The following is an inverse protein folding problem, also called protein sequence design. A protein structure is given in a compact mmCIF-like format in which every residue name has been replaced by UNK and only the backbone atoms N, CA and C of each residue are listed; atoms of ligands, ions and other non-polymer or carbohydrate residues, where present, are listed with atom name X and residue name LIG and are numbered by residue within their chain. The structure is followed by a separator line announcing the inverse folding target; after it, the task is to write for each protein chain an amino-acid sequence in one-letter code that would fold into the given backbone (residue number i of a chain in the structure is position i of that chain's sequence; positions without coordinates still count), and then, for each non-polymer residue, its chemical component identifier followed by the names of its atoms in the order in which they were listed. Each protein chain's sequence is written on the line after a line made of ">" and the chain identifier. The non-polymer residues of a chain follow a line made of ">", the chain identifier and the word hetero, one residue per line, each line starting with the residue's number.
data_IF_617152475355
#
_entry.id   IF_617152475355
#
_cell.length_a   1.000
_cell.length_b   1.000
_cell.length_c   1.000
_cell.angle_alpha   90.00
_cell.angle_beta   90.00
_cell.angle_gamma   90.00
#
_symmetry.space_group_name_H-M   'P 1'
#
loop_
_entity.id
_entity.type
_entity.pdbx_description
1 polymer ?
#
# COMPACT_ATOMS: atom_id res chain seq x y z
N UNK A 1 -13.78 52.69 -50.26
CA UNK A 1 -12.46 51.87 -50.85
C UNK A 1 -11.80 52.23 -50.11
N UNK A 2 -10.39 51.85 -49.65
CA UNK A 2 -8.73 51.86 -49.29
C UNK A 2 -8.38 50.89 -48.80
N UNK A 3 -7.70 50.79 -50.00
CA UNK A 3 -6.21 49.41 -49.65
C UNK A 3 -5.75 49.56 -48.65
N UNK A 4 -5.67 49.01 -47.98
CA UNK A 4 -4.51 48.13 -46.91
C UNK A 4 -3.30 47.12 -47.17
N UNK A 5 -2.29 47.42 -47.59
CA UNK A 5 -0.98 47.22 -47.94
C UNK A 5 -0.07 46.18 -47.93
N UNK A 6 0.63 44.93 -48.47
CA UNK A 6 0.82 43.68 -47.80
C UNK A 6 2.62 44.52 -47.61
N UNK A 7 3.17 43.51 -46.71
CA UNK A 7 4.41 43.25 -46.17
C UNK A 7 4.87 44.38 -44.95
N UNK A 8 5.59 43.71 -43.74
CA UNK A 8 6.44 43.54 -43.15
C UNK A 8 6.42 42.11 -42.45
N UNK A 9 8.08 41.69 -43.12
CA UNK A 9 8.47 40.42 -42.64
C UNK A 9 9.91 40.93 -42.22
N UNK A 10 10.37 40.91 -40.92
CA UNK A 10 11.64 40.48 -40.65
C UNK A 10 11.63 39.81 -38.67
N UNK A 11 11.59 38.64 -38.48
CA UNK A 11 12.64 38.21 -37.47
C UNK A 11 12.90 38.63 -36.08
N UNK A 12 12.97 38.70 -34.84
CA UNK A 12 13.66 37.87 -34.29
C UNK A 12 13.39 36.73 -33.22
N UNK A 13 13.91 35.69 -33.33
CA UNK A 13 13.88 34.62 -32.31
C UNK A 13 14.01 34.93 -30.90
N UNK A 14 13.00 34.31 -30.01
CA UNK A 14 13.43 33.86 -28.61
C UNK A 14 12.97 32.53 -28.18
N UNK A 15 13.79 31.00 -28.53
CA UNK A 15 14.03 30.00 -27.50
C UNK A 15 12.96 29.67 -27.51
N UNK A 16 13.10 28.41 -28.74
CA UNK A 16 12.19 27.03 -28.80
C UNK A 16 12.78 26.34 -27.27
N UNK A 17 11.59 26.39 -26.34
CA UNK A 17 11.90 25.40 -24.57
C UNK A 17 10.93 23.54 -25.44
N UNK A 18 11.23 23.69 -26.25
CA UNK A 18 10.34 22.29 -26.72
C UNK A 18 11.39 21.46 -25.19
N UNK A 19 10.78 21.23 -24.40
CA UNK A 19 10.92 19.73 -23.04
C UNK A 19 10.73 18.59 -24.20
N UNK A 20 11.73 18.09 -24.58
CA UNK A 20 11.74 16.53 -25.23
C UNK A 20 11.19 16.13 -23.90
N UNK A 21 10.20 15.75 -23.23
CA UNK A 21 9.74 14.69 -22.70
C UNK A 21 10.14 13.42 -23.68
N UNK A 22 10.94 12.62 -23.20
CA UNK A 22 11.25 11.40 -23.40
C UNK A 22 9.85 10.49 -22.65
N UNK A 23 8.81 10.49 -23.44
CA UNK A 23 7.74 9.70 -23.27
C UNK A 23 8.13 7.76 -22.66
N UNK A 24 9.29 7.64 -22.44
CA UNK A 24 9.31 6.32 -22.14
C UNK A 24 9.16 6.19 -20.30
N UNK A 25 8.48 5.51 -19.96
CA UNK A 25 8.11 5.44 -18.23
C UNK A 25 8.86 4.65 -17.79
N UNK A 26 9.58 5.78 -17.13
CA UNK A 26 11.09 5.29 -15.98
C UNK A 26 11.13 4.19 -15.20
N UNK A 27 11.59 3.14 -15.69
CA UNK A 27 11.36 1.97 -15.00
C UNK A 27 12.26 2.15 -13.55
N UNK A 28 11.74 1.49 -12.43
CA UNK A 28 12.10 1.08 -11.47
C UNK A 28 13.80 0.71 -10.77
N UNK A 29 14.80 1.28 -10.24
CA UNK A 29 15.78 0.71 -10.30
C UNK A 29 15.86 0.05 -9.23
N UNK A 30 17.23 -0.88 -9.00
CA UNK A 30 17.46 -1.19 -7.55
C UNK A 30 17.25 -0.89 -6.53
N UNK A 31 18.41 0.21 -6.59
CA UNK A 31 18.68 0.97 -5.53
C UNK A 31 17.02 1.89 -5.23
N UNK A 32 16.49 2.49 -6.27
CA UNK A 32 15.10 3.17 -6.18
C UNK A 32 14.13 2.24 -5.23
N UNK A 33 14.17 0.85 -5.49
CA UNK A 33 13.22 -0.26 -4.18
C UNK A 33 13.81 -0.61 -3.38
N UNK A 34 15.12 -0.59 -3.15
CA UNK A 34 16.14 -0.46 -1.68
C UNK A 34 15.23 0.69 -0.45
N UNK A 35 15.41 1.97 -1.34
CA UNK A 35 15.29 2.89 -0.39
C UNK A 35 13.40 2.67 -0.30
N UNK A 36 12.44 2.44 -1.18
CA UNK A 36 11.23 2.52 -0.76
C UNK A 36 10.92 1.33 -0.07
N UNK A 37 11.93 -0.14 -0.09
CA UNK A 37 11.84 -0.68 0.97
C UNK A 37 11.55 -0.82 2.29
N UNK A 38 13.21 0.22 2.77
CA UNK A 38 13.19 0.55 3.98
C UNK A 38 12.46 1.62 4.60
N UNK A 39 11.94 2.49 3.46
CA UNK A 39 11.02 3.52 3.80
C UNK A 39 9.43 2.34 4.45
N UNK A 40 8.92 1.61 3.44
CA UNK A 40 7.90 0.83 4.19
C UNK A 40 7.90 -0.21 5.33
N UNK A 41 8.98 -0.40 5.36
CA UNK A 41 9.54 -1.35 6.90
C UNK A 41 9.82 -0.49 7.93
N UNK A 42 10.59 1.10 7.81
CA UNK A 42 9.79 2.22 8.89
C UNK A 42 8.63 2.34 9.37
N UNK A 43 7.48 3.21 7.83
CA UNK A 43 6.54 3.28 8.32
C UNK A 43 5.13 2.42 8.05
N UNK A 44 5.14 1.20 7.82
CA UNK A 44 4.71 0.08 8.00
C UNK A 44 2.96 0.39 7.16
N UNK A 45 3.29 1.03 5.95
CA UNK A 45 1.68 1.46 5.65
C UNK A 45 0.99 0.83 5.24
N UNK A 46 1.05 -1.02 5.34
CA UNK A 46 -0.47 -1.62 5.53
C UNK A 46 -0.74 -2.18 6.79
N UNK A 47 -0.13 -1.34 7.91
CA UNK A 47 -0.52 -2.12 8.97
C UNK A 47 -1.14 -0.73 9.59
N UNK A 48 -1.97 0.21 8.89
CA UNK A 48 -2.47 1.77 9.36
C UNK A 48 -4.32 1.05 9.59
N UNK A 49 -5.12 1.79 9.99
CA UNK A 49 -6.81 1.71 10.00
C UNK A 49 -7.48 1.64 9.15
N UNK A 50 -8.52 0.47 8.67
CA UNK A 50 -8.95 1.20 7.90
C UNK A 50 -9.71 2.31 7.52
N UNK A 51 -8.83 3.03 5.76
CA UNK A 51 -9.62 3.93 5.96
C UNK A 51 -8.27 5.02 5.91
N UNK A 52 -7.26 4.53 6.30
CA UNK A 52 -5.94 5.69 6.37
C UNK A 52 -4.97 5.02 5.79
N UNK A 53 -4.94 3.59 5.48
CA UNK A 53 -3.79 3.15 4.29
C UNK A 53 -3.44 3.84 3.44
N UNK A 54 -4.34 4.90 2.50
CA UNK A 54 -3.89 5.55 1.11
C UNK A 54 -3.35 6.75 1.55
N UNK A 55 -3.64 7.35 2.84
CA UNK A 55 -2.99 8.55 3.96
C UNK A 55 -0.98 7.98 3.96
N UNK A 56 -1.25 6.73 5.12
CA UNK A 56 0.26 6.43 5.16
C UNK A 56 1.20 5.70 3.98
N UNK A 57 0.57 5.40 3.15
CA UNK A 57 1.03 5.46 1.93
C UNK A 57 1.78 7.36 1.13
N UNK A 58 0.67 7.77 1.32
CA UNK A 58 0.84 9.77 0.56
C UNK A 58 1.99 10.15 1.77
N UNK A 59 2.03 9.37 2.90
CA UNK A 59 3.52 9.98 3.78
C UNK A 59 4.78 8.95 2.78
N UNK A 60 4.52 7.88 2.98
CA UNK A 60 5.86 6.83 2.45
C UNK A 60 6.37 7.25 1.04
N UNK A 61 5.35 8.36 0.27
CA UNK A 61 5.35 9.08 -1.22
C UNK A 61 6.19 10.57 -0.74
N UNK A 62 5.40 11.36 0.13
CA UNK A 62 6.24 12.36 0.56
C UNK A 62 7.72 12.37 1.58
N UNK A 63 8.01 10.96 1.83
CA UNK A 63 9.34 11.09 2.35
C UNK A 63 10.19 10.88 1.70
N UNK A 64 10.18 9.92 0.44
CA UNK A 64 10.78 9.54 -0.72
C UNK A 64 11.20 10.81 -1.32
N UNK A 65 10.07 11.64 -1.81
CA UNK A 65 9.99 12.30 -2.67
C UNK A 65 10.86 13.86 -1.95
N UNK A 66 11.21 13.97 -0.61
CA UNK A 66 11.63 14.80 -0.11
C UNK A 66 13.23 14.59 0.29
N UNK A 67 13.61 13.17 -0.18
CA UNK A 67 14.88 12.25 -0.26
C UNK A 67 15.83 12.73 -0.93
N UNK A 68 16.69 14.08 -0.80
CA UNK A 68 17.47 14.10 -1.69
C UNK A 68 18.30 13.08 -2.95
N UNK A 69 18.65 12.03 -2.82
CA UNK A 69 19.16 10.51 -3.10
C UNK A 69 17.98 10.34 -3.81
N UNK A 70 16.53 9.96 -3.74
CA UNK A 70 15.27 9.58 -4.02
C UNK A 70 15.38 10.50 -5.50
N UNK A 71 15.72 10.65 -6.72
CA UNK A 71 15.94 11.41 -7.88
C UNK A 71 14.18 11.21 -8.60
N UNK A 72 13.38 10.42 -7.74
CA UNK A 72 12.25 10.76 -8.73
C UNK A 72 10.88 10.58 -8.25
N UNK A 73 9.91 11.63 -8.81
CA UNK A 73 8.54 11.63 -8.50
C UNK A 73 7.42 10.71 -8.24
N UNK A 74 7.30 10.62 -7.03
CA UNK A 74 6.34 9.53 -6.49
C UNK A 74 5.02 9.89 -6.24
N UNK A 75 3.92 9.30 -5.54
CA UNK A 75 2.81 9.30 -4.95
C UNK A 75 2.47 8.10 -3.72
N UNK A 76 2.05 8.38 -3.26
CA UNK A 76 1.65 7.13 -2.48
C UNK A 76 0.86 5.89 -3.49
N UNK A 77 -0.03 5.80 -3.98
CA UNK A 77 -0.47 4.93 -5.20
C UNK A 77 0.98 4.14 -5.76
N UNK A 78 1.80 5.30 -6.75
CA UNK A 78 2.39 4.64 -6.89
C UNK A 78 3.92 3.74 -6.05
N UNK A 79 3.88 4.15 -4.75
CA UNK A 79 4.60 3.64 -4.11
C UNK A 79 4.12 2.00 -3.56
N UNK A 80 2.76 1.98 -3.39
CA UNK A 80 2.04 0.97 -3.13
C UNK A 80 2.16 -0.29 -3.81
N UNK A 81 1.82 0.52 -5.51
CA UNK A 81 1.52 -0.63 -6.71
C UNK A 81 3.40 -0.96 -6.54
N UNK A 82 4.08 -0.24 -6.83
CA UNK A 82 5.40 -1.10 -6.66
C UNK A 82 5.91 -1.86 -5.99
N UNK A 83 5.60 -1.80 -4.20
CA UNK A 83 5.66 -2.70 -3.21
C UNK A 83 5.39 -3.94 -3.16
N UNK A 84 3.78 -3.65 -4.48
CA UNK A 84 3.19 -4.97 -4.31
C UNK A 84 3.98 -6.17 -5.44
N UNK A 85 4.30 -5.09 -6.31
CA UNK A 85 4.67 -5.86 -7.58
C UNK A 85 6.03 -6.72 -6.82
N UNK A 86 7.07 -6.03 -6.44
CA UNK A 86 7.84 -6.10 -5.72
C UNK A 86 7.71 -7.83 -4.32
N UNK A 87 6.63 -7.56 -3.77
CA UNK A 87 6.23 -9.00 -2.96
C UNK A 87 5.72 -10.12 -3.86
N UNK A 88 5.45 -9.76 -5.18
CA UNK A 88 4.29 -10.89 -5.84
C UNK A 88 5.82 -11.81 -6.84
N UNK A 89 6.84 -10.82 -6.61
CA UNK A 89 7.83 -11.16 -7.57
C UNK A 89 8.92 -12.30 -6.56
N UNK A 90 9.08 -11.51 -5.65
CA UNK A 90 9.97 -12.25 -4.63
C UNK A 90 8.73 -13.85 -4.01
N UNK A 91 7.37 -13.83 -4.09
CA UNK A 91 7.40 -15.19 -3.57
C UNK A 91 7.46 -15.59 -4.82
N UNK A 92 7.36 -15.43 -6.01
CA UNK A 92 7.65 -16.40 -6.76
C UNK A 92 8.76 -17.20 -7.08
N UNK A 93 9.87 -15.99 -6.98
CA UNK A 93 11.08 -16.57 -6.76
C UNK A 93 11.77 -17.67 -5.61
N UNK A 94 11.16 -17.31 -4.54
CA UNK A 94 11.24 -18.04 -3.37
C UNK A 94 10.81 -19.26 -3.54
N UNK A 95 9.34 -19.90 -4.20
CA UNK A 95 8.95 -20.62 -4.34
C UNK A 95 9.63 -21.54 -5.29
N UNK A 96 10.01 -20.90 -6.32
CA UNK A 96 11.24 -21.34 -7.32
C UNK A 96 12.81 -22.05 -6.70
N UNK A 97 13.26 -21.13 -5.97
CA UNK A 97 14.29 -21.62 -5.26
C UNK A 97 13.83 -22.74 -4.43
N UNK A 98 12.87 -22.80 -3.73
CA UNK A 98 12.58 -24.02 -2.85
C UNK A 98 12.03 -25.49 -3.56
N UNK A 99 12.01 -25.31 -4.67
CA UNK A 99 11.77 -26.28 -5.91
C UNK A 99 13.23 -27.05 -6.81
N UNK A 100 14.32 -25.75 -6.79
CA UNK A 100 15.52 -26.13 -7.56
C UNK A 100 16.46 -26.68 -6.40
N UNK A 101 16.26 -27.46 -5.15
CA UNK A 101 16.93 -28.27 -4.37
C UNK A 101 17.65 -27.32 -3.68
N UNK A 102 17.49 -26.22 -3.26
CA UNK A 102 18.07 -25.00 -2.04
C UNK A 102 19.62 -24.61 -2.73
N UNK A 103 19.43 -24.09 -4.28
CA UNK A 103 20.39 -23.15 -4.59
C UNK A 103 20.49 -21.75 -3.76
N UNK A 104 21.48 -21.57 -3.18
CA UNK A 104 22.00 -20.44 -2.42
C UNK A 104 21.65 -19.32 -3.03
N UNK A 105 20.60 -18.23 -3.44
CA UNK A 105 20.13 -16.97 -3.91
C UNK A 105 21.79 -16.34 -2.92
N UNK A 106 22.33 -15.17 -3.88
CA UNK A 106 23.00 -14.20 -2.62
C UNK A 106 21.84 -13.56 -1.83
N UNK A 107 21.54 -13.47 -0.46
CA UNK A 107 20.78 -12.67 0.18
C UNK A 107 21.28 -11.58 -0.15
N UNK A 108 20.61 -10.68 -0.40
CA UNK A 108 20.99 -9.00 -0.84
C UNK A 108 19.99 -8.60 0.10
N UNK A 109 20.01 -7.11 0.65
CA UNK A 109 19.57 -6.46 1.47
C UNK A 109 18.12 -6.32 0.78
N UNK A 110 17.59 -6.19 -0.28
CA UNK A 110 16.16 -6.42 -1.29
C UNK A 110 15.27 -7.53 -0.93
N UNK A 111 16.02 -8.57 -0.69
CA UNK A 111 15.79 -10.13 -0.22
C UNK A 111 15.04 -10.21 1.33
N UNK A 112 16.42 -9.98 2.01
CA UNK A 112 15.49 -9.48 3.33
C UNK A 112 15.01 -8.39 3.82
N UNK A 113 14.91 -7.93 3.45
CA UNK A 113 13.86 -6.81 3.44
C UNK A 113 12.41 -7.66 2.82
N UNK A 114 11.96 -7.66 1.71
CA UNK A 114 10.87 -8.59 1.71
C UNK A 114 10.50 -9.51 2.53
N UNK A 115 11.31 -10.03 2.70
CA UNK A 115 11.34 -11.16 3.60
C UNK A 115 10.49 -11.18 5.15
N UNK A 116 11.41 -10.02 5.28
CA UNK A 116 10.72 -9.23 6.94
C UNK A 116 9.26 -8.61 6.50
N UNK A 117 9.14 -8.54 5.63
CA UNK A 117 7.87 -6.98 5.20
C UNK A 117 6.95 -8.32 5.14
N UNK A 118 6.75 -9.53 3.81
CA UNK A 118 5.78 -10.58 4.41
C UNK A 118 5.60 -11.24 5.03
N UNK A 119 6.61 -11.59 6.24
CA UNK A 119 5.98 -11.89 7.72
C UNK A 119 5.37 -11.47 8.29
N UNK A 120 5.90 -9.50 7.99
CA UNK A 120 4.86 -8.95 9.05
C UNK A 120 3.79 -8.97 8.55
N UNK A 121 3.04 -8.68 7.04
CA UNK A 121 1.81 -8.64 6.33
C UNK A 121 1.60 -10.22 7.03
N UNK A 122 2.01 -10.97 7.06
CA UNK A 122 0.96 -11.75 7.48
C UNK A 122 0.43 -12.19 8.58
N UNK A 123 1.55 -11.27 10.06
CA UNK A 123 1.32 -11.27 11.21
C UNK A 123 -0.44 -10.20 11.42
N UNK A 124 -0.20 -9.29 10.74
CA UNK A 124 -1.12 -8.46 10.78
C UNK A 124 -2.68 -8.61 10.12
N UNK A 125 -2.38 -9.61 9.22
CA UNK A 125 -3.50 -10.44 8.16
C UNK A 125 -4.48 -11.49 9.36
N UNK A 126 -3.06 -12.29 9.93
CA UNK A 126 -3.50 -13.20 11.05
C UNK A 126 -4.59 -12.02 12.22
N UNK A 127 -3.91 -11.26 12.81
CA UNK A 127 -4.14 -10.03 13.92
C UNK A 127 -5.55 -9.68 13.71
N UNK A 128 -5.84 -9.27 12.20
CA UNK A 128 -7.28 -8.99 11.88
C UNK A 128 -8.40 -10.01 11.74
N UNK A 129 -7.94 -11.33 11.36
CA UNK A 129 -8.67 -12.41 11.59
C UNK A 129 -9.27 -12.78 13.11
N UNK A 130 -8.53 -13.07 13.67
CA UNK A 130 -8.63 -13.27 15.07
C UNK A 130 -9.06 -12.12 15.93
N UNK A 131 -9.16 -11.09 15.59
CA UNK A 131 -9.80 -9.80 15.79
C UNK A 131 -11.43 -10.30 15.63
N UNK A 132 -11.18 -10.44 14.28
CA UNK A 132 -12.89 -10.65 13.60
C UNK A 132 -13.70 -11.73 14.51
N UNK A 133 -12.98 -12.55 14.65
CA UNK A 133 -13.43 -13.74 15.24
C UNK A 133 -13.66 -13.54 16.39
N UNK A 134 -12.82 -13.17 17.45
CA UNK A 134 -13.10 -12.47 18.38
C UNK A 134 -14.72 -11.87 18.47
N UNK A 135 -14.92 -10.98 18.06
CA UNK A 135 -15.42 -9.91 18.19
C UNK A 135 -17.33 -10.56 17.67
N UNK A 136 -16.85 -11.32 16.36
CA UNK A 136 -18.04 -12.11 16.08
C UNK A 136 -18.32 -13.16 17.38
N UNK A 137 -17.47 -13.79 18.32
CA UNK A 137 -17.69 -14.55 19.43
C UNK A 137 -18.07 -13.94 20.26
N UNK A 138 -17.92 -12.65 20.79
CA UNK A 138 -18.63 -11.89 21.75
C UNK A 138 -19.78 -11.61 21.42
N UNK A 139 -20.13 -10.99 20.27
CA UNK A 139 -21.38 -10.51 19.54
C UNK A 139 -22.54 -11.60 20.07
N UNK A 140 -22.18 -13.09 19.49
CA UNK A 140 -22.94 -14.24 20.12
C UNK A 140 -23.30 -14.35 21.13
N UNK A 141 -22.39 -14.48 22.21
CA UNK A 141 -22.40 -14.24 23.63
C UNK A 141 -23.42 -13.25 24.10
N UNK A 142 -23.21 -11.79 23.58
CA UNK A 142 -24.56 -11.02 24.10
C UNK A 142 -25.79 -11.54 23.58
N UNK A 143 -26.27 -11.87 22.22
CA UNK A 143 -26.90 -12.42 21.90
C UNK A 143 -27.99 -13.64 22.75
N UNK A 144 -26.93 -14.63 23.09
CA UNK A 144 -27.83 -15.71 23.89
C UNK A 144 -27.61 -15.28 25.30
N UNK A 145 -26.74 -14.31 25.65
CA UNK A 145 -27.25 -14.29 26.86
C UNK A 145 -28.27 -12.88 27.15
N UNK A 146 -28.78 -12.46 25.92
CA UNK A 146 -29.87 -11.52 25.45
C UNK A 146 -31.16 -12.08 25.99
N UNK A 147 -31.11 -13.25 25.35
CA UNK A 147 -31.94 -14.61 24.81
C UNK A 147 -32.47 -15.03 26.51
N UNK A 148 -31.42 -15.75 26.82
CA UNK A 148 -31.83 -15.94 28.38
C UNK A 148 -32.72 -14.99 28.99
N UNK A 149 -32.47 -14.01 29.33
CA UNK A 149 -32.31 -12.63 30.42
C UNK A 149 -34.29 -12.85 29.72
N UNK A 150 -34.47 -12.97 28.29
CA UNK A 150 -36.09 -12.97 27.98
C UNK A 150 -36.48 -13.94 28.23
N UNK A 151 -35.96 -14.96 28.03
CA UNK A 151 -36.65 -16.00 28.54
C UNK A 151 -36.90 -16.46 29.91
N UNK A 152 -36.12 -15.99 31.45
CA UNK A 152 -36.51 -16.33 32.41
C UNK A 152 -37.62 -15.43 32.38
N UNK A 153 -37.54 -13.97 32.19
CA UNK A 153 -38.52 -12.57 32.43
C UNK A 153 -39.79 -13.35 32.03
N UNK A 154 -40.12 -14.32 31.18
CA UNK A 154 -41.52 -14.76 30.31
C UNK A 154 -41.88 -15.55 31.27
N UNK A 155 -41.17 -16.68 31.95
CA UNK A 155 -41.22 -17.45 33.25
C UNK A 155 -41.91 -17.05 34.95
N UNK A 156 -41.77 -15.71 34.68
CA UNK A 156 -42.02 -15.46 36.01
C UNK A 156 -42.88 -14.04 35.84
N UNK A 157 -43.66 -14.23 35.07
CA UNK A 157 -45.08 -13.13 34.73
C UNK A 157 -46.22 -13.92 34.70
N UNK A 158 -45.79 -15.13 34.57
CA UNK A 158 -47.04 -16.05 34.58
C UNK A 158 -47.25 -16.59 36.11
N UNK A 159 -46.72 -16.12 36.96
CA UNK A 159 -46.44 -17.06 38.69
C UNK A 159 -47.49 -16.01 39.26
N UNK A 160 -47.78 -14.72 38.99
CA UNK A 160 -48.50 -14.10 40.09
C UNK A 160 -49.61 -14.37 40.27
N UNK A 161 -50.53 -15.18 41.37
CA UNK A 161 -52.02 -15.04 41.35
C UNK A 161 -52.20 -14.20 42.07
N UNK A 162 -53.04 -13.45 41.49
CA UNK A 162 -54.34 -12.63 41.95
C UNK A 162 -54.63 -12.64 43.14
#
# INVERSE_FOLDING_TARGET
>A
MYKLSKRLVTCSATTNMSVQHDTKRKKWTFDEDIVLLRQVSADLPFEASHGTIGSNWESVARTLTSCSTFGRNVNGKKCQNRFNILLDEHKILRQEAMKASGASEDETEKTQLLDDLLLRMQETEEKSVKASIAASAANRSKDLNAHHVRHEAMKTIGKRKV
#
